data_IF_058091567953
#
_entry.id   IF_058091567953
#
_cell.length_a   1.000
_cell.length_b   1.000
_cell.length_c   1.000
_cell.angle_alpha   90.00
_cell.angle_beta   90.00
_cell.angle_gamma   90.00
#
_symmetry.space_group_name_H-M   'P 1'
#
loop_
_entity.id
_entity.type
_entity.pdbx_description
1 polymer ?
#
# COMPACT_ATOMS: atom_id res chain seq x y z
N UNK A 1 10.49 -7.91 1.67
CA UNK A 1 9.11 -7.38 1.57
C UNK A 1 8.10 -8.15 0.76
N UNK A 2 6.67 -8.05 1.01
CA UNK A 2 5.73 -9.38 0.38
C UNK A 2 4.96 -7.94 -0.28
N UNK A 3 4.43 -7.78 -1.45
CA UNK A 3 3.34 -6.92 -1.64
C UNK A 3 2.11 -7.71 -1.96
N UNK A 4 0.93 -7.42 -1.85
CA UNK A 4 -0.38 -8.21 -2.12
C UNK A 4 -1.23 -6.85 -2.56
N UNK A 5 -1.29 -7.40 -3.79
CA UNK A 5 -1.81 -6.49 -4.43
C UNK A 5 -2.91 -7.26 -5.79
N UNK A 6 -4.01 -6.75 -5.81
CA UNK A 6 -4.85 -7.77 -7.17
C UNK A 6 -4.74 -7.46 -8.52
N UNK A 7 -4.41 -6.31 -8.68
CA UNK A 7 -3.86 -5.63 -9.96
C UNK A 7 -2.15 -6.28 -10.28
N UNK A 8 -2.78 -7.39 -11.49
CA UNK A 8 -1.38 -7.36 -12.43
C UNK A 8 -0.33 -6.94 -12.52
N UNK A 9 -0.97 -5.56 -13.09
CA UNK A 9 0.20 -4.92 -13.56
C UNK A 9 1.12 -4.02 -12.71
N UNK A 10 0.29 -3.77 -11.54
CA UNK A 10 1.06 -2.86 -10.28
C UNK A 10 1.73 -4.07 -9.58
N UNK A 11 1.19 -5.02 -9.27
CA UNK A 11 2.20 -5.94 -9.07
C UNK A 11 3.74 -6.25 -9.94
N UNK A 12 3.90 -6.44 -11.47
CA UNK A 12 5.01 -5.98 -11.85
C UNK A 12 5.50 -4.93 -11.32
N UNK A 13 5.00 -3.89 -11.29
CA UNK A 13 5.56 -2.50 -11.17
C UNK A 13 6.44 -2.53 -9.77
N UNK A 14 5.42 -3.13 -8.45
CA UNK A 14 5.94 -3.41 -7.21
C UNK A 14 7.34 -4.32 -7.04
N UNK A 15 7.02 -5.12 -7.64
CA UNK A 15 8.19 -5.84 -8.02
C UNK A 15 9.68 -5.20 -8.40
N UNK A 16 9.16 -4.44 -10.15
CA UNK A 16 10.71 -3.62 -10.26
C UNK A 16 10.97 -2.34 -9.55
N UNK A 17 10.39 -2.06 -8.27
CA UNK A 17 10.55 -1.04 -7.45
C UNK A 17 11.32 -1.89 -5.97
N UNK A 18 11.62 -3.03 -6.36
CA UNK A 18 11.93 -4.25 -5.09
C UNK A 18 11.07 -4.61 -4.27
N UNK A 19 10.24 -4.84 -4.52
CA UNK A 19 9.40 -6.38 -3.99
C UNK A 19 10.00 -7.64 -3.97
N UNK A 20 10.56 -8.15 -2.79
CA UNK A 20 10.95 -9.69 -3.13
C UNK A 20 9.78 -10.66 -3.36
N UNK A 21 8.69 -10.34 -2.93
CA UNK A 21 7.80 -11.40 -3.88
C UNK A 21 6.34 -10.32 -3.87
N UNK A 22 5.65 -10.62 -5.13
CA UNK A 22 4.28 -9.87 -5.28
C UNK A 22 3.42 -10.91 -5.24
N UNK A 23 2.07 -11.03 -4.85
CA UNK A 23 1.01 -11.81 -5.02
C UNK A 23 0.20 -11.53 -4.91
N UNK A 24 -1.29 -12.03 -4.99
CA UNK A 24 -2.93 -11.76 -5.52
C UNK A 24 -3.46 -11.77 -4.16
N UNK A 25 -4.71 -11.34 -3.07
CA UNK A 25 -5.04 -11.31 -2.19
C UNK A 25 -5.48 -13.05 -1.62
N UNK A 26 -5.88 -13.75 -2.66
CA UNK A 26 -6.26 -14.67 -2.43
C UNK A 26 -5.02 -15.98 -1.83
N UNK A 27 -3.51 -15.87 -2.57
CA UNK A 27 -2.57 -16.40 -2.38
C UNK A 27 -1.63 -15.74 -1.30
N UNK A 28 -1.77 -14.78 -0.66
CA UNK A 28 -1.30 -13.79 0.08
C UNK A 28 -0.90 -14.91 1.59
N UNK A 29 -1.74 -15.42 2.36
CA UNK A 29 -1.87 -16.57 3.14
C UNK A 29 -0.91 -17.14 3.22
N UNK A 30 -0.59 -18.28 2.24
CA UNK A 30 0.14 -19.36 1.98
C UNK A 30 1.41 -18.77 1.82
N UNK A 31 1.30 -17.76 1.01
CA UNK A 31 3.12 -17.18 0.46
C UNK A 31 3.68 -16.28 1.83
N UNK A 32 2.68 -15.77 2.41
CA UNK A 32 3.46 -15.46 3.79
C UNK A 32 3.45 -16.54 5.07
N UNK A 33 2.96 -17.04 5.62
CA UNK A 33 2.97 -18.77 6.09
C UNK A 33 4.52 -19.23 5.20
N UNK A 34 4.54 -19.95 3.93
CA UNK A 34 6.23 -20.49 3.64
C UNK A 34 7.08 -19.24 3.77
N UNK A 35 7.13 -17.95 3.59
CA UNK A 35 8.10 -17.19 4.07
C UNK A 35 8.52 -16.73 5.62
N UNK A 36 7.43 -17.20 6.61
CA UNK A 36 7.65 -16.93 7.56
C UNK A 36 8.02 -17.25 8.86
N UNK A 37 7.67 -18.96 8.03
CA UNK A 37 7.40 -20.42 8.21
C UNK A 37 6.42 -20.30 9.34
N UNK A 38 5.31 -20.13 8.93
CA UNK A 38 4.61 -19.72 9.73
C UNK A 38 4.26 -19.02 11.14
N UNK A 39 4.74 -18.17 10.97
CA UNK A 39 5.06 -16.77 12.11
C UNK A 39 3.86 -15.99 12.19
N UNK A 40 4.09 -15.87 10.70
CA UNK A 40 3.22 -14.25 10.53
C UNK A 40 4.21 -13.02 10.22
N UNK A 41 3.94 -12.26 9.67
CA UNK A 41 4.83 -10.92 9.44
C UNK A 41 4.95 -10.19 10.52
N UNK A 42 6.71 -10.05 10.58
CA UNK A 42 6.87 -8.33 11.61
C UNK A 42 6.00 -7.51 11.58
N UNK A 43 5.81 -6.71 10.42
CA UNK A 43 5.22 -5.58 10.12
C UNK A 43 4.97 -5.82 8.95
N UNK A 44 3.21 -5.37 9.08
CA UNK A 44 1.98 -5.06 7.92
C UNK A 44 1.52 -4.03 7.81
N UNK A 45 1.57 -3.40 6.35
CA UNK A 45 1.34 -1.72 6.15
C UNK A 45 -0.34 -2.39 5.46
N UNK A 46 -0.85 -1.79 5.96
CA UNK A 46 -2.66 -1.43 5.61
C UNK A 46 -2.53 -0.06 4.83
N UNK A 47 -2.48 -0.30 3.24
CA UNK A 47 -2.52 0.73 2.43
C UNK A 47 -3.69 0.77 1.37
N UNK A 48 -4.66 -0.21 2.02
CA UNK A 48 -5.99 -0.49 1.12
C UNK A 48 -7.28 0.41 1.67
N UNK A 49 -7.28 0.72 2.84
CA UNK A 49 -8.33 1.46 3.63
C UNK A 49 -9.42 0.93 3.43
N UNK A 50 -9.80 -0.97 3.12
CA UNK A 50 -11.00 -1.73 3.57
C UNK A 50 -11.08 -1.82 4.34
N UNK A 51 -12.59 -1.77 5.18
CA UNK A 51 -12.89 -2.21 6.67
C UNK A 51 -12.54 -3.84 6.72
N UNK A 52 -12.80 -4.64 6.10
CA UNK A 52 -12.20 -6.04 5.40
C UNK A 52 -10.35 -6.05 5.83
N UNK A 53 -9.80 -5.31 4.96
CA UNK A 53 -7.94 -5.62 4.98
C UNK A 53 -7.95 -5.18 6.38
N UNK A 54 -8.27 -4.45 7.67
CA UNK A 54 -7.86 -3.97 8.63
C UNK A 54 -7.54 -5.22 9.38
N UNK A 55 -8.69 -6.15 9.67
CA UNK A 55 -9.05 -7.64 10.20
C UNK A 55 -7.28 -8.52 9.82
N UNK A 56 -7.39 -8.58 7.68
CA UNK A 56 -6.50 -9.13 7.57
C UNK A 56 -4.76 -8.87 7.79
N UNK A 57 -4.37 -7.49 7.79
CA UNK A 57 -3.87 -7.01 8.60
C UNK A 57 -3.18 -7.93 9.44
N UNK A 58 -4.23 -7.81 10.71
CA UNK A 58 -3.59 -8.45 11.83
C UNK A 58 -3.98 -10.13 11.78
N UNK A 59 -5.03 -10.53 10.89
CA UNK A 59 -4.43 -11.84 10.99
C UNK A 59 -3.18 -12.67 9.84
N UNK A 60 -2.81 -11.42 9.41
CA UNK A 60 -1.60 -11.99 8.54
C UNK A 60 0.19 -11.68 9.33
N UNK A 61 -0.13 -10.57 10.68
CA UNK A 61 1.17 -10.72 11.40
C UNK A 61 1.24 -11.72 12.33
N UNK A 62 2.61 -11.65 12.69
CA UNK A 62 2.99 -12.71 13.84
C UNK A 62 2.29 -12.10 15.35
N UNK A 63 2.55 -13.48 16.38
CA UNK A 63 2.56 -12.31 17.66
C UNK A 63 3.11 -11.50 17.89
N UNK A 64 3.14 -10.41 18.41
CA UNK A 64 4.24 -9.35 18.64
C UNK A 64 4.12 -8.51 17.66
N UNK A 65 3.76 -8.28 16.65
CA UNK A 65 3.81 -7.96 15.51
C UNK A 65 3.56 -6.97 15.56
N UNK A 66 3.74 -5.88 14.15
CA UNK A 66 3.07 -4.22 14.21
C UNK A 66 2.32 -4.36 12.87
N UNK A 67 1.11 -3.18 12.99
CA UNK A 67 0.45 -3.09 11.66
C UNK A 67 -0.32 -1.69 12.47
N UNK A 68 0.51 -1.16 10.73
CA UNK A 68 0.54 0.17 10.31
C UNK A 68 -0.89 0.55 9.95
N UNK A 69 -2.06 1.10 9.79
CA UNK A 69 -3.11 1.45 9.12
C UNK A 69 -2.74 2.95 8.21
N UNK A 70 -2.51 2.39 7.24
CA UNK A 70 -2.24 4.05 5.69
C UNK A 70 -3.34 4.28 5.41
N UNK A 71 -3.95 3.44 4.30
CA UNK A 71 -5.33 3.35 4.31
C UNK A 71 -6.17 4.09 4.48
N UNK A 72 -6.99 5.11 3.58
CA UNK A 72 -8.09 5.87 5.10
C UNK A 72 -9.26 5.40 4.30
N UNK A 73 -9.82 4.27 5.78
CA UNK A 73 -11.39 3.64 5.63
C UNK A 73 -12.22 4.38 5.78
N UNK A 74 -13.41 3.87 5.14
CA UNK A 74 -14.71 4.62 4.94
C UNK A 74 -16.05 3.93 5.83
N UNK A 75 -16.03 4.24 6.55
CA UNK A 75 -17.20 3.03 6.97
C UNK A 75 -16.62 2.34 8.27
N UNK A 76 -17.20 1.24 9.13
CA UNK A 76 -16.55 0.46 10.18
C UNK A 76 -16.24 -1.02 9.72
N UNK A 77 -15.13 -1.03 10.23
CA UNK A 77 -14.58 -2.48 10.90
C UNK A 77 -14.61 -3.30 11.36
N UNK A 78 -15.28 -4.59 10.98
CA UNK A 78 -15.67 -5.38 12.02
C UNK A 78 -13.98 -6.41 12.83
N UNK A 79 -13.81 -6.71 13.73
CA UNK A 79 -12.38 -6.73 14.30
C UNK A 79 -12.64 -8.44 15.02
N UNK A 80 -11.29 -8.70 14.92
CA UNK A 80 -11.93 -9.90 16.35
C UNK A 80 -11.20 -9.95 17.55
N UNK A 81 -11.33 -8.91 18.49
CA UNK A 81 -10.71 -8.50 19.51
C UNK A 81 -9.81 -9.58 19.87
N UNK A 82 -10.22 -11.37 19.99
CA UNK A 82 -9.66 -11.88 20.76
C UNK A 82 -8.67 -12.31 20.25
N UNK A 83 -8.57 -12.55 18.87
CA UNK A 83 -7.43 -12.77 17.61
C UNK A 83 -6.41 -11.96 18.34
N UNK A 84 -6.78 -10.30 18.14
CA UNK A 84 -5.78 -9.26 18.39
C UNK A 84 -5.29 -9.06 19.92
N UNK A 85 -5.80 -10.13 20.83
CA UNK A 85 -5.30 -9.83 22.08
C UNK A 85 -4.29 -10.71 22.69
N UNK A 86 -4.64 -12.15 21.85
CA UNK A 86 -3.52 -13.45 21.82
C UNK A 86 -2.51 -13.03 20.84
N UNK A 87 -2.69 -12.47 19.91
CA UNK A 87 -1.54 -12.22 18.95
C UNK A 87 -0.75 -10.82 19.71
N UNK A 88 -1.21 -10.27 20.62
CA UNK A 88 -0.56 -9.31 21.70
C UNK A 88 0.04 -8.11 20.35
N UNK A 89 -1.27 -7.97 19.29
CA UNK A 89 -0.76 -7.02 18.27
C UNK A 89 -0.54 -5.33 18.57
N UNK A 90 0.72 -4.92 17.89
CA UNK A 90 0.67 -3.48 17.48
C UNK A 90 0.02 -2.96 16.67
N UNK A 91 -0.98 -1.76 16.96
CA UNK A 91 -1.69 -1.36 15.94
C UNK A 91 -1.45 0.19 16.23
N UNK A 92 -0.83 0.89 14.87
CA UNK A 92 -0.59 2.08 15.05
C UNK A 92 -1.64 2.46 13.53
N UNK A 93 -2.06 3.90 13.62
CA UNK A 93 -2.17 4.96 12.37
C UNK A 93 -1.04 5.81 12.20
N UNK A 94 -0.70 5.66 10.75
CA UNK A 94 -0.20 7.65 9.94
C UNK A 94 -1.31 8.62 8.82
N UNK A 95 -1.54 9.37 9.10
CA UNK A 95 -2.46 10.12 8.50
C UNK A 95 -1.32 11.21 8.01
N UNK A 96 -1.29 11.64 6.66
CA UNK A 96 -0.78 12.67 5.70
C UNK A 96 0.91 12.62 6.41
N UNK A 97 1.27 13.82 6.21
CA UNK A 97 2.59 13.84 6.42
C UNK A 97 2.83 15.64 7.04
N UNK A 98 4.36 15.60 7.40
CA UNK A 98 4.28 17.06 8.31
C UNK A 98 5.31 17.38 7.32
N UNK A 99 5.88 18.89 7.41
CA UNK A 99 6.66 19.21 6.64
C UNK A 99 8.24 18.60 6.44
N UNK A 100 8.60 18.38 7.53
CA UNK A 100 9.95 17.42 7.87
C UNK A 100 10.05 15.99 7.05
N UNK A 101 8.38 15.49 7.33
CA UNK A 101 8.33 14.24 6.47
C UNK A 101 9.03 14.23 5.06
N UNK A 102 8.24 15.52 4.53
CA UNK A 102 8.27 16.15 3.06
C UNK A 102 9.62 16.46 2.70
N UNK A 103 10.65 16.95 3.81
CA UNK A 103 11.58 17.60 3.44
C UNK A 103 12.65 16.07 3.70
N UNK A 104 12.33 15.16 4.28
CA UNK A 104 12.96 14.15 4.38
C UNK A 104 12.71 12.93 2.97
N UNK A 105 12.00 13.21 2.60
CA UNK A 105 11.25 12.15 1.59
C UNK A 105 11.85 13.02 -0.17
N UNK A 106 11.94 14.41 -0.34
CA UNK A 106 13.02 14.92 -1.29
C UNK A 106 14.07 14.60 -0.78
N UNK A 107 14.75 14.65 -0.12
CA UNK A 107 16.61 14.14 0.27
C UNK A 107 16.63 12.73 -0.43
N UNK A 108 15.46 11.96 0.30
CA UNK A 108 15.91 10.66 0.17
C UNK A 108 15.50 10.41 -1.52
N UNK A 109 14.93 11.37 -2.38
CA UNK A 109 14.66 11.41 -3.96
C UNK A 109 15.99 11.48 -4.57
N UNK A 110 16.81 12.61 -4.18
CA UNK A 110 18.10 13.10 -4.65
C UNK A 110 18.77 12.40 -4.44
N UNK A 111 18.95 11.82 -3.21
CA UNK A 111 20.22 10.66 -2.87
C UNK A 111 20.04 9.58 -3.44
N UNK A 112 18.75 9.32 -4.35
CA UNK A 112 18.73 7.54 -4.93
C UNK A 112 17.95 6.82 -4.21
N UNK A 113 17.95 7.33 -3.10
CA UNK A 113 17.30 6.04 -2.36
C UNK A 113 15.65 5.61 -2.70
N UNK A 114 15.21 6.43 -3.01
CA UNK A 114 13.90 6.60 -3.59
C UNK A 114 13.63 6.72 -4.58
N UNK A 115 13.06 5.53 -5.52
CA UNK A 115 12.96 5.96 -7.57
C UNK A 115 11.19 5.90 -7.86
N UNK A 116 11.44 6.96 -8.28
CA UNK A 116 9.80 7.58 -8.33
C UNK A 116 9.36 7.32 -9.83
N UNK A 117 10.15 7.53 -10.67
CA UNK A 117 10.40 7.05 -12.08
C UNK A 117 9.21 6.57 -12.52
N UNK A 118 9.22 5.02 -12.42
CA UNK A 118 8.86 4.29 -12.79
C UNK A 118 7.19 3.96 -12.05
N UNK A 119 6.63 5.18 -10.92
CA UNK A 119 5.79 5.21 -10.58
C UNK A 119 4.99 6.36 -11.93
N UNK A 120 5.55 7.03 -12.44
CA UNK A 120 5.18 7.87 -13.15
C UNK A 120 4.47 7.31 -14.54
N UNK A 121 2.76 7.76 -14.77
CA UNK A 121 2.83 6.81 -16.02
C UNK A 121 2.01 7.60 -17.11
N UNK A 122 1.88 8.40 -16.57
CA UNK A 122 1.47 9.61 -17.69
C UNK A 122 1.57 11.29 -17.05
N UNK A 123 0.96 11.99 -17.87
CA UNK A 123 1.28 13.83 -17.90
C UNK A 123 -0.03 14.32 -18.43
N UNK A 124 -0.95 14.90 -18.36
CA UNK A 124 -1.74 15.65 -18.72
C UNK A 124 -2.20 16.58 -18.45
N UNK A 125 -2.46 17.55 -19.80
CA UNK A 125 -3.20 19.21 -19.26
C UNK A 125 -3.97 19.74 -18.16
N UNK A 126 -4.48 20.68 -17.51
CA UNK A 126 -5.21 21.14 -16.45
C UNK A 126 -6.92 20.67 -17.48
N UNK A 127 -6.64 20.46 -18.98
CA UNK A 127 -8.04 20.35 -19.49
C UNK A 127 -8.08 18.92 -19.54
N UNK A 128 -7.61 17.76 -19.15
CA UNK A 128 -7.83 16.71 -18.66
C UNK A 128 -7.39 15.92 -17.81
N UNK A 129 -7.46 16.73 -16.45
CA UNK A 129 -7.35 16.51 -15.38
C UNK A 129 -9.04 15.89 -14.83
N UNK A 130 -10.34 16.50 -14.96
CA UNK A 130 -11.77 15.63 -14.75
C UNK A 130 -11.49 14.23 -15.63
N UNK A 131 -11.31 14.07 -16.79
CA UNK A 131 -11.36 12.65 -17.47
C UNK A 131 -9.84 12.01 -16.89
N UNK A 132 -9.29 12.15 -16.31
CA UNK A 132 -7.83 11.77 -15.96
C UNK A 132 -8.88 11.27 -14.31
N UNK A 133 -8.84 11.76 -13.74
CA UNK A 133 -9.79 11.37 -12.32
C UNK A 133 -11.03 10.67 -12.41
N UNK A 134 -11.73 10.95 -13.61
CA UNK A 134 -12.71 9.75 -13.66
C UNK A 134 -12.34 8.35 -14.08
N UNK A 135 -11.57 8.14 -15.32
CA UNK A 135 -10.76 7.19 -15.60
C UNK A 135 -10.40 6.30 -14.14
N UNK A 136 -9.39 6.84 -13.56
CA UNK A 136 -8.61 6.11 -12.34
C UNK A 136 -9.88 5.78 -11.45
N UNK A 137 -10.74 6.90 -11.15
CA UNK A 137 -11.74 6.30 -9.98
C UNK A 137 -12.53 5.00 -10.67
N UNK A 138 -13.15 5.37 -11.96
CA UNK A 138 -14.12 3.88 -12.38
C UNK A 138 -13.27 2.70 -12.63
N UNK A 139 -11.41 2.99 -12.23
CA UNK A 139 -10.88 1.76 -12.75
C UNK A 139 -10.32 1.54 -13.95
N UNK A 140 -11.27 2.18 -15.08
CA UNK A 140 -11.03 1.81 -16.64
C UNK A 140 -9.42 2.27 -16.73
N UNK A 141 -8.38 3.16 -15.96
CA UNK A 141 -7.30 3.63 -16.28
C UNK A 141 -6.37 2.69 -15.63
N UNK A 142 -5.48 2.16 -16.30
CA UNK A 142 -4.43 1.36 -15.79
C UNK A 142 -3.09 2.30 -15.27
N UNK A 143 -3.28 3.35 -15.49
CA UNK A 143 -2.23 4.19 -14.78
C UNK A 143 -2.08 4.40 -13.46
N UNK A 144 -0.61 4.24 -12.71
CA UNK A 144 0.08 4.45 -11.40
C UNK A 144 -0.27 5.63 -11.50
N UNK A 145 -0.08 6.71 -11.59
CA UNK A 145 0.36 7.92 -11.05
C UNK A 145 0.41 8.98 -12.35
N UNK A 146 -0.58 9.88 -12.22
CA UNK A 146 -0.95 10.83 -13.33
C UNK A 146 -0.52 12.21 -12.73
N UNK A 147 0.27 12.73 -13.67
CA UNK A 147 0.70 14.02 -13.19
C UNK A 147 -0.50 15.38 -14.56
N UNK A 148 -0.50 16.63 -13.83
CA UNK A 148 -0.67 17.20 -14.15
C UNK A 148 0.08 18.58 -14.71
N UNK A 149 0.32 18.78 -15.88
CA UNK A 149 1.28 20.20 -15.99
C UNK A 149 0.04 21.06 -16.44
N UNK A 150 0.36 22.57 -15.85
CA UNK A 150 -0.50 23.86 -16.25
C UNK A 150 -0.42 23.93 -16.91
N UNK A 151 1.06 24.04 -17.87
CA UNK A 151 1.68 24.91 -19.27
C UNK A 151 1.41 23.90 -20.27
N UNK A 152 0.64 23.00 -20.24
CA UNK A 152 0.57 22.30 -21.49
C UNK A 152 -1.11 22.32 -22.17
#
# INVERSE_FOLDING_TARGET
MIVVEPNESRRALAAQLGATHTVAPDAAGELITEYTHGLGADLVYECVGRPETIQHAVDRSRRGGRVCLIGLPVGTATISPAVWLVKEVRFSAALAYTHDDFDRCMGMIADGRIQLEPMHSSTVPVTGLHDAIADLASGASTETKVLVKPQL
#
